data_IF_471392833727
#
_entry.id   IF_471392833727
#
_cell.length_a   1.000
_cell.length_b   1.000
_cell.length_c   1.000
_cell.angle_alpha   90.00
_cell.angle_beta   90.00
_cell.angle_gamma   90.00
#
_symmetry.space_group_name_H-M   'P 1'
#
loop_
_entity.id
_entity.type
_entity.pdbx_description
1 polymer ?
#
# COMPACT_ATOMS: atom_id res chain seq x y z
N UNK A 1 -49.07 8.81 -7.86
CA UNK A 1 -47.95 8.78 -6.46
C UNK A 1 -47.10 10.13 -6.67
N UNK A 2 -47.09 10.91 -5.79
CA UNK A 2 -46.12 12.12 -5.67
C UNK A 2 -44.61 11.41 -5.46
N UNK A 3 -44.07 11.57 -6.90
CA UNK A 3 -42.63 11.40 -6.55
C UNK A 3 -42.23 12.05 -5.54
N UNK A 4 -41.37 11.69 -4.39
CA UNK A 4 -40.38 11.86 -3.82
C UNK A 4 -39.64 12.33 -4.47
N UNK A 5 -38.96 13.82 -4.33
CA UNK A 5 -37.82 14.29 -4.81
C UNK A 5 -37.10 13.99 -4.19
N UNK A 6 -35.41 13.40 -4.14
CA UNK A 6 -34.12 13.52 -3.47
C UNK A 6 -33.93 15.10 -2.97
N UNK A 7 -33.01 14.96 -1.83
CA UNK A 7 -32.37 15.80 -1.32
C UNK A 7 -30.40 15.80 -1.84
N UNK A 8 -29.87 17.15 -2.17
CA UNK A 8 -28.78 17.06 -1.96
C UNK A 8 -27.94 17.72 -0.79
N UNK A 9 -27.14 17.53 -0.40
CA UNK A 9 -26.10 18.16 0.79
C UNK A 9 -24.59 17.80 0.46
N UNK A 10 -24.05 18.72 0.96
CA UNK A 10 -22.41 18.72 0.99
C UNK A 10 -21.96 18.50 2.17
N UNK A 11 -21.43 17.27 2.91
CA UNK A 11 -20.38 16.80 3.37
C UNK A 11 -18.92 17.05 3.76
N UNK A 12 -18.63 17.27 4.96
CA UNK A 12 -17.18 16.82 4.64
C UNK A 12 -16.70 15.78 5.74
N UNK A 13 -15.82 15.12 5.32
CA UNK A 13 -15.90 13.88 6.35
C UNK A 13 -13.95 13.63 6.21
N UNK A 14 -13.54 14.91 6.24
CA UNK A 14 -12.28 14.82 6.26
C UNK A 14 -11.10 14.63 7.43
N UNK A 15 -11.82 15.35 8.19
CA UNK A 15 -11.30 15.12 9.93
C UNK A 15 -11.40 14.08 10.23
N UNK A 16 -12.75 13.65 10.70
CA UNK A 16 -12.90 12.15 11.43
C UNK A 16 -12.23 10.68 10.29
N UNK A 17 -12.04 11.02 9.16
CA UNK A 17 -11.37 10.12 8.38
C UNK A 17 -9.59 10.19 8.55
N UNK A 18 -9.31 11.42 8.36
CA UNK A 18 -7.95 11.84 9.42
C UNK A 18 -7.88 11.06 10.97
N UNK A 19 -8.45 11.08 11.55
CA UNK A 19 -8.86 10.89 12.89
C UNK A 19 -8.76 9.35 12.62
N UNK A 20 -9.33 9.07 11.68
CA UNK A 20 -9.28 7.28 11.74
C UNK A 20 -8.10 6.76 11.41
N UNK A 21 -7.48 7.23 10.83
CA UNK A 21 -6.47 6.71 9.70
C UNK A 21 -5.21 6.42 11.37
N UNK A 22 -4.98 8.20 11.79
CA UNK A 22 -4.16 8.23 13.17
C UNK A 22 -4.27 7.12 14.41
N UNK A 23 -6.00 6.55 13.72
CA UNK A 23 -6.02 5.30 14.70
C UNK A 23 -5.16 3.75 14.56
N UNK A 24 -4.56 3.83 13.46
CA UNK A 24 -3.81 2.71 12.97
C UNK A 24 -2.14 2.72 13.71
N UNK A 25 -1.92 3.72 14.16
CA UNK A 25 -0.66 3.93 14.99
C UNK A 25 -1.06 4.83 16.46
N UNK A 26 0.52 4.65 16.97
CA UNK A 26 0.34 5.28 17.88
C UNK A 26 1.91 7.08 17.78
N UNK A 27 1.16 8.13 17.26
CA UNK A 27 1.84 9.03 16.90
C UNK A 27 2.72 9.32 18.31
N UNK A 28 2.98 9.38 19.43
CA UNK A 28 4.24 9.38 20.16
C UNK A 28 4.97 8.21 20.53
N UNK A 29 5.01 7.52 19.34
CA UNK A 29 5.96 6.48 19.01
C UNK A 29 6.69 6.94 17.66
N UNK A 30 6.18 7.63 16.84
CA UNK A 30 7.36 7.98 15.94
C UNK A 30 9.02 9.35 16.40
N UNK A 31 9.44 8.65 15.94
CA UNK A 31 10.73 9.23 15.98
C UNK A 31 11.29 10.51 14.59
N UNK A 32 12.02 11.49 15.21
CA UNK A 32 12.42 12.28 13.87
C UNK A 32 12.50 11.37 12.70
N UNK A 33 11.77 11.95 11.68
CA UNK A 33 12.20 11.08 10.16
C UNK A 33 11.72 12.31 9.50
N UNK A 34 12.13 11.60 7.85
CA UNK A 34 11.76 12.75 6.83
C UNK A 34 11.47 11.72 5.71
N UNK A 35 9.94 12.17 4.88
CA UNK A 35 9.31 11.22 4.77
C UNK A 35 9.09 12.01 3.20
N UNK A 36 9.14 11.57 1.89
CA UNK A 36 8.88 11.67 0.47
C UNK A 36 7.33 11.53 0.43
N UNK A 37 6.58 12.34 0.12
CA UNK A 37 5.38 11.83 -0.57
C UNK A 37 4.96 12.65 -1.76
N UNK A 38 4.68 11.61 -2.89
CA UNK A 38 4.74 11.39 -4.36
C UNK A 38 2.80 11.76 -4.79
N UNK A 39 2.07 12.57 -4.56
CA UNK A 39 0.58 12.45 -4.81
C UNK A 39 0.18 12.57 -6.31
N UNK A 40 1.51 12.25 -7.05
CA UNK A 40 1.33 12.53 -9.02
C UNK A 40 0.21 13.74 -9.43
N UNK A 41 0.21 14.32 -8.87
CA UNK A 41 -1.18 15.33 -9.14
C UNK A 41 -2.54 14.40 -9.17
N UNK A 42 -2.79 13.54 -8.26
CA UNK A 42 -3.93 12.59 -8.29
C UNK A 42 -5.13 13.36 -6.58
N UNK A 43 -5.50 12.57 -6.29
CA UNK A 43 -6.52 13.13 -5.05
C UNK A 43 -5.63 13.11 -3.65
N UNK A 44 -4.65 11.80 -3.86
CA UNK A 44 -3.79 12.01 -2.40
C UNK A 44 -3.68 13.51 -1.39
N UNK A 45 -3.21 14.32 -2.48
CA UNK A 45 -2.62 15.54 -1.35
C UNK A 45 -3.15 16.32 -0.84
N UNK A 46 -4.49 16.54 -0.62
CA UNK A 46 -5.58 17.12 0.35
C UNK A 46 -5.68 16.53 1.49
N UNK A 47 -5.41 15.07 1.59
CA UNK A 47 -5.27 14.55 2.30
C UNK A 47 -3.62 14.18 3.48
N UNK A 48 -2.85 14.21 2.37
CA UNK A 48 -0.89 14.22 2.94
C UNK A 48 -1.23 15.53 3.50
N UNK A 49 -1.74 16.56 2.96
CA UNK A 49 -1.80 18.24 3.58
C UNK A 49 -2.59 18.11 4.93
N UNK A 50 -3.40 17.38 5.28
CA UNK A 50 -4.21 17.36 6.26
C UNK A 50 -3.60 16.49 7.34
N UNK A 51 -3.19 15.50 7.11
CA UNK A 51 -2.41 14.80 7.97
C UNK A 51 -1.23 15.11 8.87
N UNK A 52 -0.38 15.83 7.46
CA UNK A 52 1.29 16.82 7.72
C UNK A 52 0.38 18.12 8.81
N UNK A 53 -0.48 18.75 8.98
CA UNK A 53 -1.49 19.54 9.83
C UNK A 53 -1.77 19.47 11.14
N UNK A 54 -2.19 17.53 11.17
CA UNK A 54 -2.41 16.80 12.30
C UNK A 54 -1.15 16.30 13.18
N UNK A 55 0.04 15.92 12.29
CA UNK A 55 1.45 15.78 12.99
C UNK A 55 1.83 17.13 13.02
N UNK A 56 1.80 18.20 12.71
CA UNK A 56 2.23 19.35 13.79
C UNK A 56 1.59 19.99 14.73
N UNK A 57 -0.12 19.51 14.65
CA UNK A 57 -0.46 20.06 15.72
C UNK A 57 -0.45 18.61 16.98
N UNK A 58 0.09 17.36 16.65
CA UNK A 58 -0.24 17.27 17.90
C UNK A 58 1.64 16.79 18.29
N UNK A 59 2.59 17.59 18.04
CA UNK A 59 3.82 17.64 18.03
C UNK A 59 4.80 16.38 17.30
N UNK A 60 4.40 15.69 16.53
CA UNK A 60 4.51 14.54 15.95
C UNK A 60 6.43 15.36 14.96
N UNK A 61 7.61 14.30 15.64
CA UNK A 61 8.63 14.66 14.74
C UNK A 61 8.82 14.21 13.43
N UNK A 62 7.79 14.33 12.00
CA UNK A 62 8.21 13.81 11.12
C UNK A 62 7.92 15.36 10.23
N UNK A 63 8.86 15.16 9.09
CA UNK A 63 9.09 16.43 8.12
C UNK A 63 8.33 15.39 6.71
N UNK A 64 7.68 16.24 6.41
CA UNK A 64 7.23 15.74 5.06
C UNK A 64 7.84 16.85 3.46
N UNK A 65 8.32 15.97 2.83
CA UNK A 65 8.89 16.49 1.83
C UNK A 65 7.78 16.01 0.59
N UNK A 66 7.07 17.08 0.13
CA UNK A 66 5.99 16.72 -0.75
C UNK A 66 6.61 17.07 -2.08
N UNK A 67 6.07 16.07 -3.06
CA UNK A 67 6.17 16.21 -5.03
C UNK A 67 5.21 15.88 -5.21
N UNK A 68 4.99 16.60 -6.28
CA UNK A 68 3.48 16.73 -7.21
C UNK A 68 2.14 16.76 -6.10
N UNK A 69 2.17 17.09 -5.20
CA UNK A 69 1.02 17.27 -4.06
C UNK A 69 -0.39 17.94 -4.54
N UNK A 70 -0.06 19.17 -5.51
CA UNK A 70 -1.17 19.80 -5.69
C UNK A 70 -2.22 19.19 -6.58
N UNK A 71 -3.45 18.77 -6.69
CA UNK A 71 -3.95 17.99 -7.44
C UNK A 71 -4.46 18.31 -9.09
N UNK A 72 -4.07 17.76 -10.15
CA UNK A 72 -4.44 18.61 -11.42
C UNK A 72 -4.56 17.37 -12.05
N UNK A 73 -5.89 17.43 -12.97
CA UNK A 73 -6.78 16.54 -13.77
C UNK A 73 -5.93 16.44 -15.09
N UNK A 74 -4.84 17.51 -15.45
CA UNK A 74 -3.98 17.33 -16.83
C UNK A 74 -2.95 16.27 -16.70
N UNK A 75 -2.04 15.76 -15.52
CA UNK A 75 -0.78 14.78 -14.47
C UNK A 75 0.22 15.45 -15.60
N UNK A 76 0.28 16.67 -14.96
CA UNK A 76 1.45 17.33 -15.93
C UNK A 76 2.76 16.32 -15.53
N UNK A 77 2.94 15.78 -14.33
CA UNK A 77 4.35 15.03 -14.50
C UNK A 77 3.94 13.23 -14.67
N UNK A 78 2.77 13.12 -15.62
CA UNK A 78 2.76 11.95 -16.10
C UNK A 78 1.59 10.88 -15.12
N UNK A 79 1.08 9.92 -15.59
CA UNK A 79 0.10 9.34 -15.04
C UNK A 79 0.48 8.55 -13.42
N UNK A 80 -0.14 8.78 -12.35
CA UNK A 80 0.66 8.41 -10.74
C UNK A 80 0.21 6.83 -10.92
N UNK A 81 0.85 6.12 -11.72
CA UNK A 81 1.19 4.45 -11.42
C UNK A 81 2.50 4.39 -11.16
N UNK A 82 3.06 4.58 -10.26
CA UNK A 82 4.53 3.74 -9.38
C UNK A 82 4.57 2.22 -10.48
N UNK A 83 3.70 1.48 -10.18
CA UNK A 83 4.04 0.08 -10.72
C UNK A 83 4.69 0.37 -11.84
N UNK A 84 4.84 0.96 -13.42
CA UNK A 84 5.59 1.26 -13.96
C UNK A 84 6.80 1.81 -13.73
N UNK A 85 7.82 1.22 -14.08
CA UNK A 85 9.50 1.56 -14.20
C UNK A 85 9.58 3.33 -14.24
N UNK A 86 9.03 3.74 -15.34
CA UNK A 86 9.03 5.16 -15.77
C UNK A 86 8.74 6.03 -14.83
N UNK A 87 7.56 5.74 -13.99
CA UNK A 87 6.73 6.77 -12.94
C UNK A 87 7.68 6.68 -11.66
N UNK A 88 8.89 5.79 -10.96
CA UNK A 88 9.29 6.05 -10.16
C UNK A 88 10.41 6.67 -10.14
N UNK A 89 10.84 7.48 -10.89
CA UNK A 89 11.83 8.18 -11.39
C UNK A 89 11.67 9.58 -10.03
N UNK A 90 10.87 10.63 -10.31
CA UNK A 90 10.83 11.35 -9.17
C UNK A 90 10.39 11.52 -7.89
N UNK A 91 10.20 10.40 -7.36
CA UNK A 91 10.36 9.80 -5.78
C UNK A 91 11.19 9.03 -5.82
N UNK A 92 12.17 8.63 -6.07
CA UNK A 92 13.40 8.38 -6.24
C UNK A 92 14.38 9.01 -5.92
N UNK A 93 14.50 10.30 -7.05
CA UNK A 93 15.58 11.14 -7.21
C UNK A 93 14.91 12.47 -5.86
N UNK A 94 14.23 12.09 -5.21
CA UNK A 94 14.11 13.22 -3.95
C UNK A 94 14.39 12.40 -2.67
N UNK A 95 14.01 11.17 -2.89
CA UNK A 95 14.25 10.38 -1.73
C UNK A 95 15.81 10.47 -1.33
N UNK A 96 16.81 10.66 -2.57
CA UNK A 96 18.21 10.27 -2.44
C UNK A 96 18.63 12.17 -2.20
N UNK A 97 17.83 13.14 -2.46
CA UNK A 97 18.29 14.72 -2.72
C UNK A 97 17.86 15.20 -0.85
N UNK A 98 16.70 14.74 -0.79
CA UNK A 98 16.33 15.17 0.48
C UNK A 98 17.23 14.58 1.32
N UNK A 99 17.99 13.20 1.34
CA UNK A 99 18.42 11.98 2.24
C UNK A 99 16.94 11.41 2.82
N UNK A 100 16.15 11.44 2.69
CA UNK A 100 14.46 10.70 3.19
C UNK A 100 14.51 9.51 3.81
N UNK A 101 14.05 9.46 5.21
CA UNK A 101 14.45 7.81 5.59
C UNK A 101 13.51 7.01 4.68
N UNK A 102 12.45 7.10 3.91
CA UNK A 102 11.30 6.69 3.30
C UNK A 102 10.97 7.79 2.15
N UNK A 103 10.04 7.02 1.02
CA UNK A 103 9.25 7.57 -0.13
C UNK A 103 8.16 7.35 -0.11
N UNK A 104 7.16 7.93 -0.29
CA UNK A 104 5.72 7.26 -0.89
C UNK A 104 5.46 7.94 -1.73
N UNK A 105 4.76 6.60 -2.73
CA UNK A 105 4.00 7.34 -3.92
C UNK A 105 2.46 6.27 -3.90
N UNK A 106 1.70 7.36 -4.34
CA UNK A 106 0.14 7.34 -4.48
C UNK A 106 -0.30 6.76 -6.27
N UNK A 107 -1.09 6.37 -6.43
CA UNK A 107 -2.24 6.32 -7.75
C UNK A 107 -3.04 7.29 -7.80
N UNK A 108 -3.75 7.50 -8.82
CA UNK A 108 -4.55 9.06 -8.88
C UNK A 108 -5.63 9.18 -7.75
N UNK A 109 -6.39 8.30 -7.69
CA UNK A 109 -7.58 8.28 -6.59
C UNK A 109 -6.97 7.71 -4.91
N UNK A 110 -5.68 7.09 -4.78
CA UNK A 110 -5.07 7.29 -3.48
C UNK A 110 -5.27 5.44 -3.34
N UNK A 111 -6.23 4.54 -3.58
CA UNK A 111 -6.14 3.55 -2.90
C UNK A 111 -4.86 2.43 -2.87
N UNK A 112 -3.84 2.93 -3.80
CA UNK A 112 -2.77 2.17 -3.48
C UNK A 112 -1.30 2.92 -2.90
N UNK A 113 -0.49 2.09 -2.20
CA UNK A 113 0.65 2.75 -2.30
C UNK A 113 1.82 2.46 -2.34
N UNK A 114 2.96 2.82 -2.59
CA UNK A 114 4.48 2.32 -3.54
C UNK A 114 4.88 2.86 -2.53
N UNK A 115 6.62 1.85 -2.26
CA UNK A 115 7.31 2.14 -1.31
C UNK A 115 8.61 2.10 -1.40
N UNK A 116 9.28 3.58 -1.34
CA UNK A 116 10.90 3.50 -1.44
C UNK A 116 11.62 3.41 -0.32
N UNK A 117 12.94 2.73 -0.52
CA UNK A 117 13.57 2.79 0.54
C UNK A 117 14.64 3.93 1.11
N UNK A 118 15.98 4.10 1.65
CA UNK A 118 16.20 5.18 1.74
C UNK A 118 17.26 5.51 1.21
N UNK A 119 17.30 5.01 0.25
CA UNK A 119 18.21 4.55 -0.85
C UNK A 119 17.25 4.96 -2.07
N UNK A 120 16.21 5.13 -2.22
CA UNK A 120 15.24 5.32 -3.24
C UNK A 120 15.41 4.16 -4.28
N UNK A 121 15.04 3.09 -3.53
CA UNK A 121 15.04 1.60 -3.96
C UNK A 121 13.71 1.15 -4.19
N UNK A 122 13.18 1.31 -5.41
CA UNK A 122 11.21 0.55 -4.89
C UNK A 122 11.50 -0.87 -4.37
N UNK A 123 10.24 -0.66 -3.68
CA UNK A 123 10.15 -1.94 -2.78
C UNK A 123 8.81 -2.61 -2.95
N UNK A 124 9.00 -3.78 -3.97
CA UNK A 124 7.87 -4.24 -4.49
C UNK A 124 6.55 -5.21 -3.62
N UNK A 125 5.23 -4.74 -3.88
CA UNK A 125 4.24 -4.90 -3.39
C UNK A 125 4.09 -6.17 -2.08
N UNK A 126 4.60 -7.30 -2.81
CA UNK A 126 4.81 -8.35 -2.37
C UNK A 126 5.70 -8.10 -1.13
N UNK A 127 6.48 -7.78 -0.72
CA UNK A 127 7.42 -7.45 0.24
C UNK A 127 6.63 -6.48 1.65
N UNK A 128 6.11 -6.20 1.23
CA UNK A 128 5.38 -4.59 1.86
C UNK A 128 3.87 -5.30 2.46
N UNK A 129 3.39 -6.21 1.78
CA UNK A 129 2.58 -7.37 1.99
C UNK A 129 3.16 -8.57 3.16
N UNK A 130 4.29 -9.12 3.02
CA UNK A 130 4.82 -9.55 3.97
C UNK A 130 5.43 -8.85 5.19
N UNK A 131 5.50 -8.18 5.05
CA UNK A 131 6.28 -7.11 6.05
C UNK A 131 5.01 -6.43 7.23
N UNK A 132 3.81 -6.06 6.63
CA UNK A 132 2.53 -5.65 7.15
C UNK A 132 1.80 -7.11 7.91
N UNK A 133 1.81 -8.53 7.34
CA UNK A 133 1.02 -9.13 7.25
C UNK A 133 1.80 -9.84 9.36
N UNK A 134 3.33 -9.80 8.86
CA UNK A 134 3.95 -10.00 10.00
C UNK A 134 3.43 -8.94 10.99
N UNK A 135 3.83 -7.89 11.17
CA UNK A 135 3.09 -6.73 11.76
C UNK A 135 1.58 -7.11 12.85
N UNK A 136 0.84 -7.52 11.55
CA UNK A 136 -0.51 -7.50 12.06
C UNK A 136 -1.01 -8.54 13.24
N UNK A 137 0.59 -9.76 12.99
CA UNK A 137 0.14 -11.24 13.51
C UNK A 137 0.92 -10.92 14.50
N UNK A 138 1.60 -9.97 14.73
CA UNK A 138 2.59 -9.86 15.98
C UNK A 138 1.52 -9.40 17.09
N UNK A 139 0.50 -8.51 16.80
CA UNK A 139 -0.54 -8.42 17.69
C UNK A 139 -1.77 -9.14 17.16
N UNK A 140 -2.21 -10.05 16.55
CA UNK A 140 -2.94 -10.79 16.43
C UNK A 140 -2.73 -12.55 15.65
N UNK A 141 -2.12 -13.57 16.53
CA UNK A 141 -1.44 -14.66 16.84
C UNK A 141 -2.84 -15.52 16.11
N UNK A 142 -2.54 -16.20 15.06
CA UNK A 142 -3.07 -17.50 14.75
C UNK A 142 -4.40 -16.74 13.73
N UNK A 143 -4.31 -15.08 13.32
CA UNK A 143 -5.33 -14.34 12.60
C UNK A 143 -4.77 -15.15 11.10
N UNK A 144 -5.68 -14.89 10.03
CA UNK A 144 -5.84 -14.92 8.46
C UNK A 144 -5.33 -13.81 7.91
N UNK A 145 -4.43 -14.13 6.90
CA UNK A 145 -4.16 -13.01 5.79
C UNK A 145 -4.48 -13.53 4.44
N UNK A 146 -5.35 -12.65 3.69
CA UNK A 146 -5.16 -12.28 2.28
C UNK A 146 -4.39 -12.19 1.34
N UNK A 147 -4.39 -13.22 0.32
CA UNK A 147 -3.14 -12.30 -0.56
C UNK A 147 -3.43 -13.10 -2.19
N UNK A 148 -2.98 -12.18 -2.98
CA UNK A 148 -3.62 -13.00 -4.46
C UNK A 148 -1.91 -13.89 -4.80
N UNK A 149 -2.51 -14.50 -5.99
CA UNK A 149 -1.32 -15.57 -6.51
C UNK A 149 -0.23 -14.80 -7.84
N UNK A 150 -0.42 -13.66 -7.88
CA UNK A 150 1.04 -13.32 -8.47
C UNK A 150 2.33 -13.29 -8.03
N UNK A 151 2.56 -13.30 -6.87
CA UNK A 151 3.72 -13.45 -5.88
C UNK A 151 3.46 -14.16 -4.79
N UNK A 152 3.63 -15.08 -3.86
CA UNK A 152 2.97 -15.64 -3.10
C UNK A 152 3.59 -16.30 -1.78
N UNK A 153 4.94 -17.07 -2.50
CA UNK A 153 6.39 -17.94 -1.35
C UNK A 153 6.66 -16.93 -0.53
N UNK A 154 6.52 -15.97 -0.18
CA UNK A 154 7.34 -14.86 0.73
C UNK A 154 6.04 -14.46 1.51
N UNK A 155 4.90 -14.40 1.18
CA UNK A 155 4.20 -13.61 1.87
C UNK A 155 3.35 -15.28 2.79
N UNK A 156 3.61 -16.60 2.03
CA UNK A 156 3.03 -17.48 2.69
C UNK A 156 4.24 -17.96 3.99
N UNK A 157 5.48 -18.04 3.36
CA UNK A 157 6.24 -18.10 4.28
C UNK A 157 6.08 -17.28 5.52
N UNK A 158 6.23 -15.75 5.24
CA UNK A 158 6.28 -15.08 6.31
C UNK A 158 5.11 -15.15 7.40
N UNK A 159 4.02 -15.43 6.94
CA UNK A 159 2.50 -15.52 7.70
C UNK A 159 2.75 -16.52 8.41
N UNK A 160 2.95 -18.03 7.71
CA UNK A 160 3.06 -19.34 8.75
C UNK A 160 4.54 -19.21 9.48
N UNK A 161 5.40 -18.58 9.54
CA UNK A 161 6.91 -18.22 10.58
C UNK A 161 6.19 -17.36 11.08
N UNK A 162 5.10 -16.42 11.08
CA UNK A 162 4.58 -15.26 12.25
C UNK A 162 3.47 -16.08 12.74
N UNK A 163 3.24 -17.19 12.57
CA UNK A 163 2.13 -18.56 13.27
C UNK A 163 0.51 -17.98 12.50
N UNK A 164 0.51 -17.17 11.53
CA UNK A 164 -0.81 -16.75 11.16
C UNK A 164 -1.01 -18.13 9.90
N UNK A 165 -2.41 -17.63 9.28
CA UNK A 165 -2.96 -18.69 8.34
C UNK A 165 -3.05 -17.80 7.14
N UNK A 166 -2.42 -18.33 5.87
CA UNK A 166 -2.32 -17.34 4.67
C UNK A 166 -3.61 -17.74 4.25
N UNK A 167 -4.22 -17.65 3.12
CA UNK A 167 -5.05 -17.48 2.49
C UNK A 167 -5.34 -16.89 1.25
N UNK A 168 -4.98 -17.44 -0.36
CA UNK A 168 -5.09 -16.92 -1.21
C UNK A 168 -6.47 -16.79 -2.01
N UNK A 169 -6.89 -16.18 -2.59
CA UNK A 169 -7.82 -15.47 -3.50
C UNK A 169 -7.51 -14.88 -4.45
N UNK A 170 -8.48 -14.73 -5.32
CA UNK A 170 -8.35 -14.71 -6.77
C UNK A 170 -8.19 -13.01 -7.06
N UNK A 171 -7.11 -12.47 -7.78
CA UNK A 171 -6.51 -11.18 -8.15
C UNK A 171 -8.03 -10.45 -8.18
N UNK A 172 -7.94 -9.20 -7.89
CA UNK A 172 -9.05 -8.02 -8.41
C UNK A 172 -9.61 -7.76 -6.50
N UNK A 173 -9.65 -6.02 -6.31
CA UNK A 173 -10.38 -5.79 -5.26
C UNK A 173 -11.48 -6.25 -4.66
N UNK A 174 -12.23 -6.60 -5.79
CA UNK A 174 -13.54 -6.96 -5.44
C UNK A 174 -13.68 -8.34 -4.67
N UNK A 175 -12.76 -9.34 -5.11
CA UNK A 175 -12.58 -10.77 -4.95
C UNK A 175 -11.97 -10.88 -3.54
N UNK A 176 -10.69 -10.18 -3.27
CA UNK A 176 -10.53 -9.58 -1.92
C UNK A 176 -11.15 -9.36 -0.50
N UNK A 177 -11.74 -8.02 -1.03
CA UNK A 177 -13.37 -7.47 -0.02
C UNK A 177 -13.78 -8.51 0.09
N UNK A 178 -14.82 -9.05 -0.37
CA UNK A 178 -15.50 -10.65 -0.48
C UNK A 178 -14.67 -11.13 0.63
N UNK A 179 -13.75 -11.83 -0.21
CA UNK A 179 -12.78 -13.28 0.79
C UNK A 179 -12.55 -12.90 1.70
N UNK A 180 -11.85 -11.78 2.64
CA UNK A 180 -11.82 -10.66 3.59
C UNK A 180 -13.04 -10.89 4.78
N UNK A 181 -14.30 -10.49 3.91
CA UNK A 181 -15.35 -11.12 4.99
C UNK A 181 -15.35 -12.05 5.00
N UNK A 182 -15.43 -13.21 4.24
CA UNK A 182 -15.90 -14.31 4.23
C UNK A 182 -14.71 -15.01 5.20
N UNK A 183 -13.83 -14.68 5.24
CA UNK A 183 -12.82 -15.62 6.50
C UNK A 183 -12.40 -14.89 7.76
N UNK A 184 -13.05 -13.06 7.83
CA UNK A 184 -13.01 -12.40 8.59
C UNK A 184 -11.22 -12.48 8.94
N UNK A 185 -10.59 -12.04 7.87
CA UNK A 185 -9.58 -11.73 7.89
C UNK A 185 -8.87 -10.14 8.40
N UNK A 186 -8.10 -10.42 9.11
CA UNK A 186 -7.46 -8.92 9.71
C UNK A 186 -6.75 -7.85 8.52
N UNK A 187 -6.14 -8.83 7.75
CA UNK A 187 -5.06 -7.93 6.54
C UNK A 187 -5.52 -8.34 5.37
N UNK A 188 -5.30 -7.88 4.46
CA UNK A 188 -5.15 -8.41 2.73
C UNK A 188 -4.59 -7.59 2.59
N UNK A 189 -3.82 -8.06 1.24
CA UNK A 189 -3.04 -7.59 0.53
C UNK A 189 -2.34 -7.95 -1.06
N UNK A 190 -2.90 -7.14 -2.27
CA UNK A 190 -2.13 -7.64 -3.56
C UNK A 190 -0.51 -7.17 -4.01
N UNK A 191 -0.16 -7.46 -5.02
CA UNK A 191 0.98 -7.17 -5.90
C UNK A 191 0.73 -5.72 -6.64
N UNK A 192 -0.11 -5.44 -6.57
CA UNK A 192 -0.53 -4.18 -7.16
C UNK A 192 -0.25 -3.31 -5.89
N UNK A 193 0.25 -3.49 -5.07
CA UNK A 193 -0.21 -2.49 -3.72
C UNK A 193 -1.07 -1.57 -3.43
N UNK A 194 -2.55 -2.60 -3.48
CA UNK A 194 -3.72 -2.81 -2.93
C UNK A 194 -3.74 -3.21 -1.34
N UNK A 195 -3.64 -2.47 -0.45
CA UNK A 195 -4.19 -2.84 1.33
C UNK A 195 -5.34 -3.00 2.01
N UNK A 196 -5.42 -3.84 2.33
CA UNK A 196 -6.76 -4.00 3.11
C UNK A 196 -6.71 -4.18 4.34
N UNK A 197 -7.79 -3.62 5.13
CA UNK A 197 -7.93 -4.03 6.46
C UNK A 197 -9.43 -4.08 6.73
N UNK A 198 -9.29 -5.10 8.00
CA UNK A 198 -10.84 -5.63 8.64
C UNK A 198 -11.25 -4.24 9.58
N UNK A 199 -10.69 -3.72 10.01
CA UNK A 199 -11.02 -2.22 10.81
C UNK A 199 -11.33 -0.84 9.62
N UNK A 200 -10.86 -0.91 8.56
CA UNK A 200 -11.17 -0.08 7.42
C UNK A 200 -12.12 -0.86 6.70
N UNK A 201 -13.47 -1.31 7.27
CA UNK A 201 -14.47 -2.28 6.88
C UNK A 201 -13.98 -3.05 5.68
N UNK A 202 -12.98 -3.73 6.14
CA UNK A 202 -12.51 -4.63 4.89
C UNK A 202 -11.98 -3.79 3.46
N UNK A 203 -11.79 -2.58 3.66
CA UNK A 203 -11.54 -1.65 2.23
C UNK A 203 -9.92 -1.35 1.79
N UNK A 204 -9.67 -1.38 0.67
CA UNK A 204 -8.23 -0.69 0.50
C UNK A 204 -8.16 0.48 0.84
N UNK A 205 -7.13 0.74 1.06
CA UNK A 205 -6.69 2.11 1.65
C UNK A 205 -4.79 2.56 1.34
N UNK A 206 -4.73 3.22 0.00
CA UNK A 206 -3.28 3.63 -0.01
C UNK A 206 -2.42 4.62 1.43
N UNK A 207 -3.18 4.96 2.46
CA UNK A 207 -3.16 5.71 3.57
C UNK A 207 -2.47 5.06 4.67
N UNK A 208 -3.00 4.16 4.73
CA UNK A 208 -2.56 3.29 5.59
C UNK A 208 -1.47 2.56 5.66
N UNK A 209 -1.02 1.93 4.74
CA UNK A 209 0.40 1.02 4.48
C UNK A 209 1.64 1.52 4.87
N UNK A 210 1.61 3.34 4.87
CA UNK A 210 2.57 3.64 5.07
C UNK A 210 2.77 4.61 6.52
N UNK A 211 1.96 4.79 7.12
CA UNK A 211 1.53 5.16 8.53
C UNK A 211 2.08 3.97 9.34
N UNK A 212 1.45 2.79 9.07
CA UNK A 212 2.01 1.47 10.11
C UNK A 212 3.54 0.97 9.33
N UNK A 213 3.89 1.67 8.49
CA UNK A 213 5.38 0.98 7.87
C UNK A 213 6.18 2.34 8.95
N UNK A 214 6.09 3.68 8.67
CA UNK A 214 6.73 4.50 9.73
C UNK A 214 6.99 4.76 11.16
N UNK A 215 6.04 4.04 11.49
CA UNK A 215 5.54 3.12 13.75
C UNK A 215 6.88 2.17 13.26
N UNK A 216 6.71 0.96 12.52
CA UNK A 216 7.49 0.03 12.50
C UNK A 216 9.00 0.36 12.39
N UNK A 217 9.58 1.59 11.47
CA UNK A 217 10.72 1.63 11.55
C UNK A 217 11.20 2.56 12.52
N UNK A 218 10.28 3.00 13.22
CA UNK A 218 10.58 3.62 14.30
C UNK A 218 10.95 2.70 15.46
N UNK A 219 9.69 1.78 15.81
CA UNK A 219 9.91 0.62 16.96
C UNK A 219 11.01 -0.11 17.04
N UNK A 220 11.16 -0.58 15.58
CA UNK A 220 12.27 -1.36 15.32
C UNK A 220 13.79 -1.01 15.10
N UNK A 221 14.22 0.50 14.93
CA UNK A 221 15.04 0.92 14.89
C UNK A 221 15.53 0.94 13.81
N UNK A 222 14.77 0.21 12.18
CA UNK A 222 15.72 -0.24 11.52
C UNK A 222 15.43 0.63 10.11
N UNK A 223 16.08 0.52 8.94
CA UNK A 223 15.43 1.00 7.99
C UNK A 223 14.54 0.30 6.85
N UNK A 224 13.69 0.71 6.31
CA UNK A 224 12.70 -0.10 5.29
C UNK A 224 13.46 -1.02 4.02
N UNK A 225 14.33 -0.45 3.79
CA UNK A 225 15.58 -1.58 2.95
C UNK A 225 16.74 -2.70 3.73
N UNK A 226 16.46 -2.57 5.31
CA UNK A 226 17.08 -3.27 6.10
C UNK A 226 15.94 -4.45 6.13
N UNK A 227 14.78 -4.09 6.81
CA UNK A 227 13.42 -4.65 6.95
C UNK A 227 13.10 -5.57 6.05
N UNK A 228 13.19 -5.69 4.78
CA UNK A 228 12.19 -6.42 3.72
C UNK A 228 14.34 -7.19 3.15
N UNK A 229 15.42 -6.47 3.59
CA UNK A 229 16.12 -7.22 2.72
C UNK A 229 16.49 -8.36 2.54
N UNK A 230 16.36 -9.67 3.93
CA UNK A 230 16.54 -10.59 4.22
C UNK A 230 15.27 -11.52 3.07
N UNK A 231 13.94 -11.16 3.36
CA UNK A 231 12.85 -11.71 2.13
C UNK A 231 13.05 -11.11 1.07
N UNK A 232 13.61 -10.09 0.44
CA UNK A 232 14.16 -9.79 -1.04
C UNK A 232 15.32 -10.58 -1.45
N UNK A 233 16.42 -11.24 -0.64
CA UNK A 233 17.20 -12.42 -0.80
C UNK A 233 16.23 -13.65 -0.83
N UNK A 234 15.89 -13.97 -0.05
CA UNK A 234 15.30 -15.05 -0.21
C UNK A 234 14.36 -15.72 -1.21
N UNK A 235 13.41 -14.47 -1.64
CA UNK A 235 12.30 -15.00 -2.48
C UNK A 235 12.51 -13.94 -3.44
N UNK A 236 13.54 -13.41 -4.01
CA UNK A 236 14.07 -12.48 -5.62
C UNK A 236 12.25 -12.80 -6.15
N UNK A 237 12.08 -11.58 -6.92
CA UNK A 237 10.89 -11.36 -7.39
C UNK A 237 11.55 -10.58 -9.03
N UNK A 238 11.01 -10.92 -10.03
CA UNK A 238 11.16 -10.37 -11.20
C UNK A 238 10.42 -9.42 -11.52
N UNK A 239 9.24 -8.85 -10.36
CA UNK A 239 8.21 -7.38 -11.01
C UNK A 239 7.26 -7.88 -12.14
N UNK A 240 6.46 -7.29 -12.42
CA UNK A 240 5.29 -7.60 -13.28
C UNK A 240 5.89 -7.70 -14.44
N UNK A 241 5.49 -8.62 -15.60
CA UNK A 241 5.92 -8.62 -16.72
C UNK A 241 4.63 -8.68 -18.08
N UNK A 242 4.48 -7.81 -18.25
CA UNK A 242 3.28 -7.39 -19.02
C UNK A 242 3.59 -7.68 -20.83
N UNK A 243 2.43 -8.88 -21.65
CA UNK A 243 2.98 -9.18 -22.49
C UNK A 243 1.56 -8.82 -23.66
N UNK A 244 1.94 -8.46 -24.40
CA UNK A 244 0.58 -8.20 -25.40
C UNK A 244 0.43 -9.38 -26.85
N UNK A 245 -0.74 -10.37 -26.48
CA UNK A 245 -0.83 -11.49 -27.88
C UNK A 245 -1.91 -11.18 -28.45
N UNK A 246 -1.85 -11.82 -30.09
CA UNK A 246 -3.15 -11.28 -30.50
C UNK A 246 -4.04 -12.26 -30.15
N UNK A 247 -4.03 -13.58 -29.43
CA UNK A 247 -4.91 -14.81 -28.86
C UNK A 247 -4.87 -14.98 -27.90
N UNK A 248 -5.14 -14.16 -26.91
CA UNK A 248 -4.98 -14.39 -25.28
C UNK A 248 -5.43 -15.61 -24.77
N UNK A 249 -6.66 -16.02 -25.55
CA UNK A 249 -7.67 -17.34 -24.87
C UNK A 249 -6.75 -18.45 -25.49
N UNK A 250 -6.59 -18.39 -26.52
CA UNK A 250 -5.65 -19.56 -27.37
C UNK A 250 -4.66 -19.82 -26.86
N UNK A 251 -3.42 -18.87 -26.26
CA UNK A 251 -2.34 -19.05 -25.79
C UNK A 251 -2.76 -19.59 -24.37
N UNK A 252 -3.51 -19.51 -23.20
CA UNK A 252 -4.11 -19.96 -22.04
C UNK A 252 -4.25 -21.51 -22.21
N UNK A 253 -5.39 -21.58 -23.43
CA UNK A 253 -5.55 -22.95 -23.64
C UNK A 253 -4.82 -23.82 -24.30
N UNK A 254 -3.68 -23.63 -24.84
CA UNK A 254 -2.22 -24.51 -25.19
C UNK A 254 -1.82 -24.85 -23.74
N UNK A 255 -1.23 -23.49 -22.63
CA UNK A 255 -0.71 -23.96 -21.71
C UNK A 255 -1.47 -24.54 -20.98
N UNK A 256 -3.06 -24.33 -20.34
CA UNK A 256 -4.19 -25.66 -19.81
C UNK A 256 -3.30 -26.76 -20.44
N UNK A 257 -3.84 -26.98 -21.50
CA UNK A 257 -3.25 -28.51 -22.30
C UNK A 257 -2.10 -29.25 -22.26
N UNK A 258 -1.21 -27.89 -22.63
CA UNK A 258 0.15 -28.78 -21.40
C UNK A 258 0.65 -29.57 -20.33
N UNK A 259 0.00 -28.89 -19.49
CA UNK A 259 -0.01 -28.85 -18.01
C UNK A 259 -0.87 -29.36 -16.83
N UNK A 260 -1.77 -29.17 -17.70
CA UNK A 260 -3.23 -29.60 -16.62
C UNK A 260 -4.28 -31.13 -17.60
N UNK A 261 -4.12 -32.08 -17.04
CA UNK A 261 -4.51 -32.96 -17.38
C UNK A 261 -6.07 -32.86 -18.09
#
# INVERSE_FOLDING_TARGET
>A
MRQKRGRYQRITTRDAYIDHLLGYINPAKLKPMKLVLNSGNGAAGPVVDAIEARFKALGVPVEFIKIHNTPDGNFPNGIPNPLLPECRADTRNAVIEHGADMGIAFDGDFDRCFLFDEKGQFIEGYYIVGLLAEAFLEKNPGAKIIHDPRLSWNTVDVVTAAGGKPVMSKTGHAFIKERMRHEDAIYGGEMSAHHYFRDFAYCDSGMIPWLLVAELLCLKGQRLGELVHDRMVAYPASGEINSTLAEPAAAIARVEQHFFP
#
